data_IF_476074967645
#
_entry.id   IF_476074967645
#
_cell.length_a   1.000
_cell.length_b   1.000
_cell.length_c   1.000
_cell.angle_alpha   90.00
_cell.angle_beta   90.00
_cell.angle_gamma   90.00
#
_symmetry.space_group_name_H-M   'P 1'
#
loop_
_entity.id
_entity.type
_entity.pdbx_description
1 polymer ?
#
# COMPACT_ATOMS: atom_id res chain seq x y z
N UNK A 1 21.31 -10.57 56.02
CA UNK A 1 22.40 -10.55 54.87
C UNK A 1 21.27 -10.05 52.83
N UNK A 2 20.31 -9.23 53.34
CA UNK A 2 19.50 -9.00 52.08
C UNK A 2 19.60 -7.54 51.89
N UNK A 3 19.60 -6.13 52.63
CA UNK A 3 19.76 -4.86 52.07
C UNK A 3 20.65 -4.30 50.84
N UNK A 4 22.07 -5.26 51.30
CA UNK A 4 23.14 -5.04 49.73
C UNK A 4 22.68 -5.39 48.36
N UNK A 5 21.69 -6.08 48.26
CA UNK A 5 20.86 -6.45 47.57
C UNK A 5 20.29 -5.25 46.35
N UNK A 6 19.52 -4.81 47.35
CA UNK A 6 18.32 -3.55 46.74
C UNK A 6 19.11 -2.24 46.43
N UNK A 7 20.98 -2.08 47.23
CA UNK A 7 21.16 -1.09 46.97
C UNK A 7 21.49 -0.67 45.06
N UNK A 8 21.75 -2.24 44.55
CA UNK A 8 22.35 -2.66 43.43
C UNK A 8 21.65 -2.56 42.42
N UNK A 9 20.18 -2.31 42.78
CA UNK A 9 19.11 -2.66 41.90
C UNK A 9 18.28 -1.16 41.79
N UNK A 10 18.77 0.12 42.89
CA UNK A 10 18.49 1.19 42.81
C UNK A 10 19.42 2.31 42.02
N UNK A 11 20.78 1.49 42.06
CA UNK A 11 21.30 2.03 41.45
C UNK A 11 21.89 2.12 39.70
N UNK A 12 21.06 1.06 39.43
CA UNK A 12 20.72 0.77 37.84
C UNK A 12 19.83 1.57 37.25
N UNK A 13 19.05 2.09 37.70
CA UNK A 13 17.85 2.65 37.52
C UNK A 13 17.98 3.81 37.50
N UNK A 14 18.82 4.55 37.70
CA UNK A 14 19.24 6.07 37.42
C UNK A 14 20.21 6.50 36.32
N UNK A 15 21.02 4.88 35.80
CA UNK A 15 21.65 5.25 34.85
C UNK A 15 21.17 5.52 33.57
N UNK A 16 19.54 4.95 33.19
CA UNK A 16 18.16 4.79 32.02
C UNK A 16 18.18 5.85 32.15
N UNK A 17 17.97 6.81 32.76
CA UNK A 17 17.15 8.43 32.76
C UNK A 17 17.67 9.55 31.98
N UNK A 18 19.04 9.15 31.63
CA UNK A 18 19.63 10.66 30.94
C UNK A 18 19.90 10.22 29.43
N UNK A 19 18.87 9.57 28.65
CA UNK A 19 19.03 9.97 27.27
C UNK A 19 18.10 12.10 27.36
N UNK A 20 19.03 12.69 27.62
CA UNK A 20 18.83 14.12 26.70
C UNK A 20 18.65 13.69 25.48
N UNK A 21 17.18 14.13 24.99
CA UNK A 21 16.85 13.86 23.50
C UNK A 21 17.25 15.89 23.15
N UNK A 22 18.23 15.62 22.49
CA UNK A 22 18.19 17.14 21.39
C UNK A 22 17.10 17.07 20.84
N UNK A 23 16.18 18.11 21.14
CA UNK A 23 15.17 18.37 20.15
C UNK A 23 15.79 19.53 19.21
N UNK A 24 16.13 19.15 18.20
CA UNK A 24 16.78 19.88 16.83
C UNK A 24 15.42 21.37 16.40
N UNK A 25 15.46 22.24 16.70
CA UNK A 25 14.66 23.28 16.22
C UNK A 25 15.11 23.51 14.91
N UNK A 26 14.36 22.94 14.27
CA UNK A 26 14.20 23.54 12.55
C UNK A 26 13.31 25.04 12.76
N UNK A 27 13.90 25.70 12.61
CA UNK A 27 13.68 26.65 11.75
C UNK A 27 13.47 27.10 10.01
N UNK A 28 12.25 27.12 9.83
CA UNK A 28 12.00 27.09 8.41
C UNK A 28 12.58 28.90 8.18
N UNK A 29 13.46 29.05 7.32
CA UNK A 29 13.92 29.83 6.94
C UNK A 29 13.29 30.23 5.55
N UNK A 30 12.67 31.40 5.36
CA UNK A 30 12.00 31.21 3.79
C UNK A 30 12.85 32.17 3.32
N UNK A 31 13.18 31.37 2.69
CA UNK A 31 14.08 31.51 1.03
C UNK A 31 13.71 31.48 -0.36
N UNK A 32 13.31 33.08 -0.29
CA UNK A 32 13.04 33.85 -1.78
C UNK A 32 13.98 32.96 -2.76
N UNK A 33 12.82 31.83 -3.28
CA UNK A 33 13.39 31.32 -4.53
C UNK A 33 13.22 32.10 -5.73
N UNK A 34 14.26 32.29 -6.24
CA UNK A 34 13.39 33.37 -7.63
C UNK A 34 13.20 32.49 -9.00
N UNK A 35 12.09 32.30 -9.31
CA UNK A 35 11.70 31.55 -10.53
C UNK A 35 12.43 31.66 -11.37
N UNK A 36 13.38 31.08 -11.77
CA UNK A 36 14.38 31.78 -13.43
C UNK A 36 13.23 30.85 -14.59
N UNK A 37 12.29 30.29 -14.11
CA UNK A 37 11.06 29.83 -15.36
C UNK A 37 9.69 30.62 -15.24
N UNK A 38 9.68 31.71 -15.45
CA UNK A 38 8.92 32.95 -15.96
C UNK A 38 9.26 32.91 -17.76
N UNK A 39 8.86 32.12 -18.12
CA UNK A 39 8.02 31.91 -19.32
C UNK A 39 6.91 31.99 -19.48
N UNK A 40 6.81 33.27 -19.53
CA UNK A 40 4.71 33.67 -20.42
C UNK A 40 4.76 32.61 -21.30
N UNK A 41 4.29 31.40 -21.30
CA UNK A 41 3.29 30.42 -21.95
C UNK A 41 1.68 30.81 -21.83
N UNK A 42 1.37 31.90 -22.41
CA UNK A 42 -0.04 31.89 -22.72
C UNK A 42 -0.47 31.06 -23.82
N UNK A 43 -0.84 29.95 -22.72
CA UNK A 43 -2.03 28.76 -23.76
C UNK A 43 -3.41 29.51 -23.80
N UNK A 44 -3.83 29.89 -25.02
CA UNK A 44 -4.73 30.11 -25.68
C UNK A 44 -6.09 28.63 -25.07
N UNK A 45 -6.98 29.13 -24.13
CA UNK A 45 -7.92 27.95 -23.95
C UNK A 45 -8.95 28.34 -24.58
N UNK A 46 -9.15 27.52 -26.01
CA UNK A 46 -10.47 27.48 -26.74
C UNK A 46 -11.40 26.38 -26.07
N UNK A 47 -12.87 27.04 -25.71
CA UNK A 47 -14.32 26.33 -25.32
C UNK A 47 -14.50 25.11 -26.42
N UNK A 48 -13.88 24.13 -26.45
CA UNK A 48 -14.48 22.96 -26.92
C UNK A 48 -14.40 21.75 -26.86
N UNK A 49 -14.26 21.09 -25.63
CA UNK A 49 -13.83 20.41 -24.76
C UNK A 49 -15.81 19.55 -24.54
N UNK A 50 -16.79 20.01 -24.95
CA UNK A 50 -18.12 19.47 -24.60
C UNK A 50 -18.44 18.33 -25.79
N UNK A 51 -17.84 18.41 -27.02
CA UNK A 51 -18.10 17.83 -27.96
C UNK A 51 -17.62 16.11 -28.08
N UNK A 52 -16.28 16.22 -27.40
CA UNK A 52 -15.54 14.56 -27.40
C UNK A 52 -16.06 13.88 -26.28
N UNK A 53 -16.42 14.55 -24.88
CA UNK A 53 -17.41 14.11 -24.26
C UNK A 53 -18.44 12.69 -24.57
N UNK A 54 -19.50 13.99 -25.45
CA UNK A 54 -20.60 13.28 -25.74
C UNK A 54 -20.50 12.56 -27.24
N UNK A 55 -19.29 12.37 -27.76
CA UNK A 55 -18.99 11.42 -28.86
C UNK A 55 -18.44 9.70 -27.66
N UNK A 56 -17.38 9.79 -27.07
CA UNK A 56 -16.98 8.77 -25.79
C UNK A 56 -18.14 8.00 -25.15
N UNK A 57 -19.49 8.86 -24.79
CA UNK A 57 -20.73 8.42 -24.68
C UNK A 57 -21.15 7.49 -25.26
N UNK A 58 -21.72 8.02 -26.54
CA UNK A 58 -22.14 7.31 -27.52
C UNK A 58 -21.19 6.06 -27.80
N UNK A 59 -19.90 6.03 -27.93
CA UNK A 59 -19.23 4.99 -28.44
C UNK A 59 -18.92 3.78 -27.65
N UNK A 60 -19.20 4.49 -25.87
CA UNK A 60 -19.43 3.65 -24.57
C UNK A 60 -20.73 3.05 -24.56
N UNK A 61 -21.90 3.61 -25.17
CA UNK A 61 -23.04 2.64 -24.93
C UNK A 61 -23.51 2.10 -26.72
N UNK A 62 -22.76 2.60 -27.69
CA UNK A 62 -22.70 1.65 -28.37
C UNK A 62 -21.97 0.08 -28.43
N UNK A 63 -20.82 0.60 -27.45
CA UNK A 63 -20.10 -1.08 -27.41
C UNK A 63 -20.65 -1.93 -26.01
N UNK A 64 -21.75 -1.28 -25.31
CA UNK A 64 -21.93 -1.87 -24.37
C UNK A 64 -23.24 -3.12 -24.93
N UNK A 65 -23.66 -2.43 -26.17
CA UNK A 65 -25.17 -3.61 -26.42
C UNK A 65 -24.71 -4.10 -27.80
N UNK A 66 -23.39 -4.32 -28.12
CA UNK A 66 -23.03 -5.83 -29.06
C UNK A 66 -21.84 -6.83 -27.91
N UNK A 67 -22.40 -6.95 -26.91
CA UNK A 67 -21.57 -8.08 -25.93
C UNK A 67 -22.40 -8.52 -25.39
N UNK A 68 -23.38 -9.32 -26.37
CA UNK A 68 -24.34 -10.78 -25.90
C UNK A 68 -23.65 -11.71 -27.15
N UNK A 69 -23.04 -12.11 -27.00
CA UNK A 69 -22.37 -13.47 -27.62
C UNK A 69 -20.93 -14.15 -27.57
N UNK A 70 -20.68 -14.72 -26.99
CA UNK A 70 -19.70 -15.98 -26.91
C UNK A 70 -18.33 -15.85 -26.64
N UNK A 71 -17.82 -16.62 -25.99
CA UNK A 71 -16.15 -16.92 -25.89
C UNK A 71 -15.15 -16.33 -26.03
N UNK A 72 -13.69 -16.35 -24.58
CA UNK A 72 -12.74 -16.24 -25.45
C UNK A 72 -11.86 -15.21 -26.05
N UNK A 73 -11.54 -14.75 -24.22
CA UNK A 73 -10.09 -13.80 -23.92
C UNK A 73 -10.25 -13.19 -22.56
N UNK A 74 -10.00 -14.15 -21.42
CA UNK A 74 -10.00 -13.71 -19.94
C UNK A 74 -8.19 -12.77 -19.74
N UNK A 75 -8.26 -11.21 -19.96
CA UNK A 75 -7.48 -10.51 -19.83
C UNK A 75 -8.23 -9.63 -19.56
N UNK A 76 -8.93 -9.06 -18.75
CA UNK A 76 -9.15 -7.30 -18.16
C UNK A 76 -10.23 -7.69 -17.06
N UNK A 77 -9.51 -8.06 -15.92
CA UNK A 77 -10.19 -7.62 -14.62
C UNK A 77 -9.12 -7.68 -13.71
N UNK A 78 -8.29 -6.74 -13.53
CA UNK A 78 -7.22 -7.15 -12.20
C UNK A 78 -6.90 -5.19 -11.47
N UNK A 79 -7.65 -4.67 -12.03
CA UNK A 79 -7.27 -2.90 -11.70
C UNK A 79 -8.76 -2.51 -10.54
N UNK A 80 -9.67 -3.17 -10.08
CA UNK A 80 -10.85 -2.84 -9.06
C UNK A 80 -10.85 -3.84 -8.73
N UNK A 81 -10.34 -4.82 -8.07
CA UNK A 81 -10.17 -5.24 -6.73
C UNK A 81 -10.42 -5.14 -5.17
N UNK A 82 -11.36 -3.97 -5.29
CA UNK A 82 -11.62 -4.00 -3.63
C UNK A 82 -10.39 -3.77 -2.79
N UNK A 83 -9.69 -2.65 -2.94
CA UNK A 83 -9.35 -1.97 -1.92
C UNK A 83 -9.81 -1.56 -0.47
N UNK A 84 -9.45 -1.71 0.04
CA UNK A 84 -10.44 -1.89 1.48
C UNK A 84 -10.94 -3.20 2.24
N UNK A 85 -11.27 -3.90 1.27
CA UNK A 85 -12.51 -5.17 1.13
C UNK A 85 -11.25 -6.09 2.34
N UNK A 86 -12.17 -6.65 2.98
CA UNK A 86 -11.58 -8.38 3.88
C UNK A 86 -11.67 -9.05 3.16
N UNK A 87 -10.51 -9.94 3.26
CA UNK A 87 -10.27 -11.33 2.75
C UNK A 87 -9.72 -12.32 3.70
N UNK A 88 -10.15 -13.36 3.35
CA UNK A 88 -9.67 -14.54 4.19
C UNK A 88 -8.26 -15.44 3.52
N UNK A 89 -7.59 -15.97 4.39
CA UNK A 89 -6.24 -16.93 4.03
C UNK A 89 -6.75 -18.16 3.25
N UNK A 90 -6.85 -18.41 2.01
CA UNK A 90 -7.12 -20.45 1.53
C UNK A 90 -6.12 -20.79 2.28
N UNK A 91 -4.68 -21.13 2.17
CA UNK A 91 -4.44 -21.73 2.48
C UNK A 91 -2.94 -21.01 3.57
N UNK A 92 -2.09 -21.75 4.17
CA UNK A 92 -1.03 -21.03 5.13
C UNK A 92 0.03 -20.67 4.47
N UNK A 93 0.15 -19.56 4.12
CA UNK A 93 1.23 -18.98 3.45
C UNK A 93 2.33 -17.77 4.00
N UNK A 94 3.45 -17.34 3.58
CA UNK A 94 4.57 -16.60 4.39
C UNK A 94 3.49 -15.24 4.03
N UNK A 95 4.08 -14.56 5.60
CA UNK A 95 3.73 -13.33 5.34
C UNK A 95 4.88 -12.07 5.27
N UNK A 96 5.52 -11.32 4.25
CA UNK A 96 6.90 -11.20 3.98
C UNK A 96 6.64 -9.80 3.54
N UNK A 97 7.81 -8.92 3.91
CA UNK A 97 8.37 -7.63 4.48
C UNK A 97 8.06 -6.45 2.70
N UNK A 98 8.57 -7.63 1.72
CA UNK A 98 8.54 -7.31 0.21
C UNK A 98 8.00 -8.56 -0.77
N UNK A 99 7.39 -8.02 -1.73
CA UNK A 99 7.08 -8.86 -2.71
C UNK A 99 8.11 -9.75 -3.56
N UNK A 100 9.12 -10.49 -2.52
CA UNK A 100 9.96 -11.56 -3.06
C UNK A 100 10.47 -12.78 -2.45
N UNK A 101 10.34 -13.85 -3.01
CA UNK A 101 10.50 -15.13 -1.97
C UNK A 101 12.23 -15.31 -1.51
N UNK A 102 12.55 -14.98 -0.33
CA UNK A 102 13.41 -14.73 0.60
C UNK A 102 13.56 -15.34 1.90
N UNK A 103 14.02 -16.08 2.71
CA UNK A 103 13.70 -16.32 3.75
C UNK A 103 13.70 -15.36 5.07
N UNK A 104 14.77 -14.25 4.74
CA UNK A 104 15.10 -13.36 5.85
C UNK A 104 14.01 -12.34 5.37
N UNK A 105 13.06 -12.21 4.50
CA UNK A 105 12.13 -11.26 3.95
C UNK A 105 10.48 -11.84 5.09
N UNK A 106 10.54 -12.88 5.58
CA UNK A 106 9.35 -13.37 6.12
C UNK A 106 9.19 -12.61 7.83
N UNK A 107 8.20 -12.52 7.40
CA UNK A 107 7.72 -11.74 9.25
C UNK A 107 6.86 -12.65 9.63
N UNK A 108 6.30 -13.66 9.60
CA UNK A 108 5.75 -14.36 10.01
C UNK A 108 4.66 -15.07 8.88
N UNK A 109 4.23 -16.49 9.29
CA UNK A 109 3.34 -17.26 8.52
C UNK A 109 2.24 -17.04 8.99
N UNK A 110 1.15 -16.66 8.06
CA UNK A 110 -0.24 -16.30 8.41
C UNK A 110 -0.99 -17.75 8.33
N UNK A 111 -2.16 -18.39 9.20
CA UNK A 111 -2.59 -19.58 9.15
C UNK A 111 -3.82 -19.15 8.24
N UNK A 112 -4.51 -20.60 7.86
CA UNK A 112 -6.01 -20.52 6.59
C UNK A 112 -7.22 -20.63 7.55
N UNK A 113 -7.63 -19.48 6.61
CA UNK A 113 -8.93 -19.13 7.33
C UNK A 113 -8.81 -17.38 8.25
N UNK A 114 -7.25 -17.09 8.56
CA UNK A 114 -7.34 -15.70 8.91
C UNK A 114 -7.89 -14.43 8.10
N UNK A 115 -8.50 -13.73 8.92
CA UNK A 115 -8.90 -12.01 7.96
C UNK A 115 -8.05 -11.73 7.51
N UNK A 116 -7.86 -10.66 6.80
CA UNK A 116 -6.65 -9.38 6.39
C UNK A 116 -7.59 -8.37 5.32
N UNK A 117 -7.00 -7.01 5.65
CA UNK A 117 -7.37 -6.27 4.74
C UNK A 117 -6.54 -6.32 3.58
N UNK A 118 -6.96 -6.14 2.39
CA UNK A 118 -6.22 -6.09 1.13
C UNK A 118 -5.96 -4.76 1.07
N UNK A 119 -5.10 -4.11 1.16
CA UNK A 119 -4.57 -2.33 0.89
C UNK A 119 -4.16 -2.49 -0.76
N UNK A 120 -3.70 -3.43 -1.83
CA UNK A 120 -3.35 -3.07 -2.92
C UNK A 120 -2.58 -4.08 -3.50
N UNK A 121 -2.92 -4.22 -4.93
CA UNK A 121 -2.32 -5.63 -5.48
C UNK A 121 -0.84 -4.86 -6.71
N UNK A 122 0.17 -5.87 -6.19
CA UNK A 122 1.04 -5.72 -6.82
C UNK A 122 1.80 -6.43 -8.11
N UNK A 123 2.43 -6.25 -9.03
CA UNK A 123 3.23 -7.29 -10.05
C UNK A 123 4.42 -7.45 -10.11
N UNK A 124 5.22 -7.71 -9.45
CA UNK A 124 6.67 -7.84 -9.27
C UNK A 124 7.50 -9.32 -10.12
N UNK A 125 8.27 -9.51 -10.69
CA UNK A 125 9.23 -10.00 -11.69
C UNK A 125 7.81 -11.55 -12.41
N UNK A 126 7.03 -11.15 -12.69
CA UNK A 126 5.60 -11.57 -13.53
C UNK A 126 5.17 -12.29 -12.26
N UNK A 127 5.13 -11.84 -11.20
CA UNK A 127 4.89 -12.95 -10.24
C UNK A 127 3.62 -11.61 -9.36
N UNK A 128 2.22 -12.73 -9.42
CA UNK A 128 0.89 -11.34 -8.60
C UNK A 128 1.21 -11.36 -6.96
N UNK A 129 1.32 -10.64 -6.43
CA UNK A 129 0.91 -10.06 -5.17
C UNK A 129 0.37 -9.00 -4.66
N UNK A 130 0.08 -9.44 -3.34
CA UNK A 130 -1.42 -8.38 -2.35
C UNK A 130 -0.45 -7.77 -1.44
N UNK A 131 -0.35 -6.69 -1.46
CA UNK A 131 -0.42 -5.99 0.10
C UNK A 131 -1.43 -5.68 0.77
N UNK A 132 -1.47 -6.19 1.99
CA UNK A 132 -1.80 -6.90 2.99
C UNK A 132 -1.99 -5.83 4.04
N UNK A 133 -3.17 -5.87 5.22
CA UNK A 133 -2.76 -5.64 6.39
C UNK A 133 -2.88 -6.67 7.69
N UNK A 134 -2.41 -7.20 8.27
CA UNK A 134 -2.47 -8.50 9.22
C UNK A 134 -1.99 -7.66 11.08
N UNK A 135 -2.70 -8.15 11.45
CA UNK A 135 -2.13 -8.13 13.26
C UNK A 135 -1.14 -6.77 13.50
N UNK A 136 -1.87 -5.76 12.53
CA UNK A 136 -1.12 -4.41 12.87
C UNK A 136 0.21 -4.14 11.97
N UNK A 137 0.32 -5.65 11.08
CA UNK A 137 1.82 -5.28 10.18
C UNK A 137 1.79 -5.16 8.99
N UNK A 138 2.16 -4.34 7.73
CA UNK A 138 1.81 -4.60 6.45
C UNK A 138 2.71 -4.90 5.94
N UNK A 139 2.34 -5.70 4.85
CA UNK A 139 3.62 -7.18 4.13
C UNK A 139 2.35 -7.14 2.73
N UNK A 140 3.25 -8.42 2.30
CA UNK A 140 2.86 -8.67 0.98
C UNK A 140 2.68 -10.35 1.47
N UNK A 141 1.62 -10.90 0.41
CA UNK A 141 1.61 -12.40 0.06
C UNK A 141 1.17 -12.20 -1.26
N UNK A 142 0.54 -13.93 -1.57
CA UNK A 142 0.47 -14.19 -3.14
C UNK A 142 -0.56 -13.95 -3.20
N UNK A 143 -1.05 -13.87 -4.20
CA UNK A 143 -2.61 -13.62 -4.51
C UNK A 143 -3.39 -14.76 -4.30
N UNK A 144 -2.75 -15.42 -4.89
CA UNK A 144 -3.32 -16.99 -4.70
C UNK A 144 -4.13 -17.10 -3.24
N UNK A 145 -3.25 -17.04 -2.38
CA UNK A 145 -3.05 -17.25 -1.08
C UNK A 145 -4.96 -16.33 -0.40
N UNK A 146 -5.11 -15.37 -1.30
CA UNK A 146 -6.49 -14.78 -1.10
C UNK A 146 -7.57 -15.02 -1.28
N UNK A 147 -8.64 -15.59 -0.60
CA UNK A 147 -10.18 -15.37 -1.16
C UNK A 147 -11.32 -14.46 -0.43
N UNK A 148 -11.98 -14.30 -1.02
CA UNK A 148 -13.23 -13.01 -0.84
C UNK A 148 -13.86 -14.00 0.40
N UNK A 149 -14.12 -13.47 1.69
CA UNK A 149 -14.81 -13.80 2.62
C UNK A 149 -16.59 -14.15 1.79
N UNK A 150 -17.19 -15.20 1.87
CA UNK A 150 -18.51 -15.27 1.62
C UNK A 150 -19.78 -14.95 2.86
#
# INVERSE_FOLDING_TARGET
MKIKKIICLLVLLISLSSCKEEKENYQSKNVDVDTIFDSDFSYDYSDDEDEELEKLTKLIKKSANELSSTEDIKEKEDSNLGIGKEFVISSKTDFRKEPFEDEDNIIEKIPKNSKVNLIKNVKVDGQKWSKISFNGNIGYVRRNALKNEK
#
